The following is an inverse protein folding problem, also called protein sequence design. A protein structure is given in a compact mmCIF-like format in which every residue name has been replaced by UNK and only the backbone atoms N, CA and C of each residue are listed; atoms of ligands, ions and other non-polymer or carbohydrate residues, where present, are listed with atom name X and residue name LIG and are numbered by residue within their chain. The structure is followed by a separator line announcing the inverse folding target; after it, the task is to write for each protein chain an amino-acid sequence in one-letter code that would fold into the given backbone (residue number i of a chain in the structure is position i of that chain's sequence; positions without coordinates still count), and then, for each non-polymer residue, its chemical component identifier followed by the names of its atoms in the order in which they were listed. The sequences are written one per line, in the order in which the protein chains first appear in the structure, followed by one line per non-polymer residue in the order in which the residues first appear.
data_IF_263852246817
#
_entry.id   IF_263852246817
#
_cell.length_a   1.000
_cell.length_b   1.000
_cell.length_c   1.000
_cell.angle_alpha   90.00
_cell.angle_beta   90.00
_cell.angle_gamma   90.00
#
_symmetry.space_group_name_H-M   'P 1'
#
loop_
_entity.id
_entity.type
_entity.pdbx_description
1 polymer ?
#
# COMPACT_ATOMS: atom_id res chain seq x y z
N UNK A 1 -20.50 -50.44 11.45
CA UNK A 1 -21.20 -49.14 10.80
C UNK A 1 -20.30 -47.85 11.59
N UNK A 2 -19.24 -47.73 11.28
CA UNK A 2 -18.33 -46.73 12.00
C UNK A 2 -18.93 -44.96 10.95
N UNK A 3 -19.02 -44.27 12.39
CA UNK A 3 -19.76 -42.76 12.14
C UNK A 3 -18.36 -42.37 12.10
N UNK A 4 -17.53 -41.76 10.99
CA UNK A 4 -16.38 -41.16 11.01
C UNK A 4 -17.02 -39.77 10.86
N UNK A 5 -17.15 -39.01 12.14
CA UNK A 5 -17.66 -37.53 11.95
C UNK A 5 -16.11 -36.51 11.58
N UNK A 6 -16.53 -36.09 10.53
CA UNK A 6 -15.70 -35.20 10.23
C UNK A 6 -16.13 -33.61 10.54
N UNK A 7 -15.64 -33.61 12.05
CA UNK A 7 -15.19 -32.07 12.86
C UNK A 7 -14.23 -31.82 11.83
N UNK A 8 -14.83 -30.74 10.98
CA UNK A 8 -13.47 -29.55 10.37
C UNK A 8 -13.00 -28.39 11.56
N UNK A 9 -11.72 -29.05 11.62
CA UNK A 9 -10.95 -28.12 12.39
C UNK A 9 -11.68 -26.62 12.25
N UNK A 10 -12.36 -26.10 12.77
CA UNK A 10 -12.49 -24.71 13.13
C UNK A 10 -11.50 -23.96 13.97
N UNK A 11 -10.66 -23.40 13.12
CA UNK A 11 -10.02 -22.66 14.21
C UNK A 11 -9.96 -21.17 14.58
N UNK A 12 -10.72 -21.61 16.03
CA UNK A 12 -11.25 -20.51 16.67
C UNK A 12 -9.73 -19.73 16.59
N UNK A 13 -9.63 -18.44 15.74
CA UNK A 13 -8.96 -17.76 16.15
C UNK A 13 -9.65 -16.84 17.31
N UNK A 14 -8.84 -16.20 17.95
CA UNK A 14 -8.85 -15.58 18.87
C UNK A 14 -8.64 -14.20 18.93
N UNK A 15 -9.63 -13.25 19.04
CA UNK A 15 -9.41 -11.96 19.09
C UNK A 15 -8.20 -11.24 20.03
N UNK A 16 -7.68 -11.82 20.75
CA UNK A 16 -6.56 -11.25 20.87
C UNK A 16 -5.40 -11.41 20.41
N UNK A 17 -5.42 -12.55 19.38
CA UNK A 17 -4.48 -12.59 18.17
C UNK A 17 -4.20 -10.48 17.53
N UNK A 18 -5.22 -10.29 17.32
CA UNK A 18 -5.65 -9.31 16.78
C UNK A 18 -5.10 -7.91 17.18
N UNK A 19 -4.87 -7.55 19.10
CA UNK A 19 -4.07 -6.78 19.17
C UNK A 19 -5.31 -5.67 19.32
N UNK A 20 -6.75 -5.94 19.44
CA UNK A 20 -7.49 -4.99 19.41
C UNK A 20 -7.52 -4.08 20.16
N UNK A 21 -7.57 -2.44 20.11
CA UNK A 21 -7.57 -1.34 21.08
C UNK A 21 -9.65 -1.48 21.80
N UNK A 22 -9.84 -1.21 22.53
CA UNK A 22 -11.67 -0.87 22.89
C UNK A 22 -11.55 0.51 22.92
N UNK A 23 -12.12 1.46 22.62
CA UNK A 23 -12.40 2.71 22.69
C UNK A 23 -14.08 3.36 22.81
N UNK A 24 -14.06 4.24 23.45
CA UNK A 24 -15.19 5.09 23.53
C UNK A 24 -15.54 5.53 21.78
N UNK A 25 -17.06 5.90 21.88
CA UNK A 25 -17.52 6.36 20.91
C UNK A 25 -17.07 7.83 20.79
N UNK A 26 -16.66 8.52 21.46
CA UNK A 26 -16.81 10.15 21.63
C UNK A 26 -14.64 9.99 21.23
N UNK A 27 -14.01 8.88 20.99
CA UNK A 27 -12.98 8.94 20.46
C UNK A 27 -12.82 8.58 18.99
N UNK A 28 -13.54 8.33 18.25
CA UNK A 28 -14.34 7.89 16.93
C UNK A 28 -14.52 9.47 15.98
N UNK A 29 -13.33 9.38 15.07
CA UNK A 29 -13.13 11.02 14.71
C UNK A 29 -14.83 11.00 13.80
N UNK A 30 -15.74 12.15 13.65
CA UNK A 30 -16.81 12.59 13.33
C UNK A 30 -16.46 12.26 11.86
N UNK A 31 -15.82 12.18 11.07
CA UNK A 31 -15.77 11.85 9.57
C UNK A 31 -15.87 10.46 9.23
N UNK A 32 -15.49 9.97 10.56
CA UNK A 32 -15.38 7.77 10.34
C UNK A 32 -16.46 7.58 10.89
N UNK A 33 -17.37 6.46 9.63
CA UNK A 33 -18.53 6.03 10.37
C UNK A 33 -17.79 4.19 10.76
N UNK A 34 -17.83 3.55 11.65
CA UNK A 34 -16.83 2.58 11.96
C UNK A 34 -17.66 1.23 11.05
N UNK A 35 -17.29 -0.11 10.63
CA UNK A 35 -17.61 -1.27 9.82
C UNK A 35 -18.71 -1.47 10.98
N UNK A 36 -19.65 -1.66 11.11
CA UNK A 36 -20.93 -2.92 11.65
C UNK A 36 -20.48 -4.36 11.35
N UNK A 37 -19.79 -4.91 12.20
CA UNK A 37 -19.86 -6.46 12.04
C UNK A 37 -20.86 -7.05 13.62
N UNK A 38 -21.69 -8.14 12.44
CA UNK A 38 -22.44 -8.50 13.48
C UNK A 38 -22.09 -9.62 15.04
N UNK A 39 -21.10 -10.46 14.60
CA UNK A 39 -20.49 -10.87 15.45
C UNK A 39 -18.86 -11.01 16.18
N UNK A 40 -17.92 -12.09 16.41
CA UNK A 40 -16.67 -11.82 16.87
C UNK A 40 -16.13 -13.11 15.17
N UNK A 41 -17.04 -13.45 14.73
CA UNK A 41 -16.74 -14.35 13.96
C UNK A 41 -16.55 -13.99 12.72
N UNK A 42 -17.43 -13.29 12.37
CA UNK A 42 -17.39 -11.71 11.35
C UNK A 42 -16.11 -10.66 11.16
N UNK A 43 -15.89 -10.57 12.50
CA UNK A 43 -15.21 -9.44 12.61
C UNK A 43 -13.50 -10.49 12.41
N UNK A 44 -13.32 -11.78 12.93
CA UNK A 44 -12.08 -12.42 12.70
C UNK A 44 -12.12 -12.53 11.43
N UNK A 45 -12.83 -12.77 10.18
CA UNK A 45 -13.42 -13.52 9.02
C UNK A 45 -12.72 -11.63 8.10
N UNK A 46 -13.29 -10.70 8.45
CA UNK A 46 -12.60 -9.52 8.04
C UNK A 46 -11.64 -9.18 8.29
N UNK A 47 -10.72 -9.42 9.56
CA UNK A 47 -9.46 -9.05 9.98
C UNK A 47 -8.52 -10.19 9.27
N UNK A 48 -8.80 -11.25 9.00
CA UNK A 48 -8.14 -12.35 8.55
C UNK A 48 -7.92 -12.17 6.93
N UNK A 49 -8.85 -11.41 6.14
CA UNK A 49 -9.02 -11.14 4.78
C UNK A 49 -8.25 -9.68 4.52
N UNK A 50 -8.43 -8.96 5.53
CA UNK A 50 -7.62 -7.43 5.61
C UNK A 50 -6.00 -7.95 5.53
N UNK A 51 -5.62 -9.26 6.78
CA UNK A 51 -4.02 -9.60 6.74
C UNK A 51 -4.01 -10.39 5.46
N UNK A 52 -4.55 -11.23 4.75
CA UNK A 52 -4.25 -12.19 4.31
C UNK A 52 -4.69 -11.98 2.62
N UNK A 53 -5.38 -10.88 2.56
CA UNK A 53 -6.02 -10.33 1.12
C UNK A 53 -5.35 -10.75 -0.28
N UNK A 54 -6.16 -11.26 -1.81
CA UNK A 54 -5.54 -11.46 -2.74
C UNK A 54 -5.29 -10.61 -2.89
N UNK A 55 -4.25 -10.58 -4.13
CA UNK A 55 -3.16 -9.17 -4.19
C UNK A 55 -3.17 -9.02 -5.66
N UNK A 56 -4.26 -8.11 -5.95
CA UNK A 56 -4.24 -7.97 -7.52
C UNK A 56 -3.10 -6.65 -7.81
N UNK A 57 -1.79 -7.18 -8.96
CA UNK A 57 -1.03 -6.18 -9.35
C UNK A 57 -1.48 -5.50 -10.04
N UNK A 58 -1.50 -4.52 -10.32
CA UNK A 58 -2.10 -3.71 -11.75
C UNK A 58 -1.02 -2.58 -11.81
N UNK A 59 -0.28 -2.32 -12.84
CA UNK A 59 0.13 -0.87 -13.36
C UNK A 59 -0.17 -0.07 -14.40
N UNK A 60 -0.59 0.84 -14.20
CA UNK A 60 -0.73 2.07 -14.88
C UNK A 60 0.41 2.71 -14.88
N UNK A 61 0.97 3.08 -16.61
CA UNK A 61 2.15 3.85 -16.57
C UNK A 61 1.67 4.78 -17.41
N UNK A 62 2.01 6.00 -16.50
CA UNK A 62 1.15 7.19 -17.54
C UNK A 62 2.30 7.75 -17.82
N UNK A 63 2.25 8.54 -19.59
CA UNK A 63 2.72 8.47 -20.60
C UNK A 63 4.23 9.34 -19.92
N UNK A 64 5.29 9.30 -20.67
CA UNK A 64 6.01 10.26 -20.06
C UNK A 64 5.60 11.15 -20.31
N UNK A 65 6.07 12.53 -19.81
CA UNK A 65 5.51 13.72 -19.83
C UNK A 65 7.26 14.15 -20.63
N UNK A 66 7.14 14.73 -21.93
CA UNK A 66 8.46 15.11 -22.11
C UNK A 66 8.80 16.81 -22.12
N UNK A 67 9.55 17.13 -21.07
CA UNK A 67 10.02 18.22 -20.78
C UNK A 67 11.05 18.90 -21.96
N UNK A 68 10.65 19.48 -23.23
CA UNK A 68 11.78 20.07 -23.76
C UNK A 68 12.22 21.03 -22.95
N UNK A 69 13.58 21.12 -22.78
CA UNK A 69 14.75 22.04 -23.04
C UNK A 69 14.69 22.91 -23.88
N UNK A 70 14.36 24.44 -23.76
CA UNK A 70 14.74 24.85 -24.44
C UNK A 70 16.89 25.44 -24.40
N UNK A 71 17.10 25.58 -25.99
CA UNK A 71 18.59 25.53 -25.81
C UNK A 71 19.43 26.59 -25.13
N UNK A 72 20.34 26.08 -24.33
CA UNK A 72 21.50 27.37 -24.43
C UNK A 72 23.09 26.75 -24.10
N UNK A 73 23.94 26.83 -24.86
CA UNK A 73 24.92 26.33 -24.87
C UNK A 73 26.09 26.16 -23.68
N UNK A 74 26.16 24.89 -23.15
CA UNK A 74 27.16 24.74 -22.04
C UNK A 74 27.26 23.11 -22.12
N UNK A 75 28.21 22.74 -21.23
CA UNK A 75 29.04 21.26 -21.22
C UNK A 75 27.73 20.09 -21.01
N UNK A 76 28.13 19.35 -22.26
CA UNK A 76 27.48 17.88 -22.15
C UNK A 76 26.15 17.86 -21.55
N UNK A 77 24.85 18.46 -21.76
CA UNK A 77 24.09 18.25 -21.20
C UNK A 77 23.01 16.77 -21.25
N UNK A 78 22.81 16.50 -20.11
CA UNK A 78 22.99 14.94 -20.10
C UNK A 78 21.26 15.30 -20.15
N UNK A 79 20.60 14.28 -21.33
CA UNK A 79 19.34 14.37 -21.62
C UNK A 79 18.42 13.75 -20.91
N UNK A 80 17.54 14.03 -19.90
CA UNK A 80 17.05 13.27 -18.69
C UNK A 80 15.44 13.90 -18.94
N UNK A 81 14.90 12.71 -18.52
CA UNK A 81 13.21 12.31 -18.77
C UNK A 81 12.72 12.18 -17.38
N UNK A 82 11.36 12.69 -16.92
CA UNK A 82 10.85 12.58 -16.00
C UNK A 82 9.77 11.78 -16.35
N UNK A 83 9.61 10.59 -14.84
CA UNK A 83 7.87 9.83 -15.46
C UNK A 83 7.69 9.62 -14.29
N UNK A 84 6.42 9.29 -13.99
CA UNK A 84 5.17 9.57 -12.73
C UNK A 84 5.05 8.08 -12.28
N UNK A 85 4.98 7.22 -11.81
CA UNK A 85 4.62 5.89 -11.59
C UNK A 85 3.49 6.12 -10.26
N UNK A 86 2.60 5.25 -10.48
CA UNK A 86 1.61 4.76 -9.73
C UNK A 86 1.66 3.01 -10.06
N UNK A 87 2.12 2.79 -8.19
CA UNK A 87 1.87 1.21 -8.06
C UNK A 87 0.70 1.16 -6.80
N UNK A 88 -0.09 0.22 -7.11
CA UNK A 88 -1.49 0.21 -6.29
C UNK A 88 -1.27 -1.84 -5.75
N UNK A 89 -2.29 -2.04 -4.55
CA UNK A 89 -2.42 -2.85 -4.05
C UNK A 89 -4.00 -2.72 -3.43
N UNK A 90 -4.83 -3.64 -3.63
CA UNK A 90 -6.07 -3.73 -3.43
C UNK A 90 -6.12 -4.86 -2.33
N UNK A 91 -7.32 -4.67 -1.57
CA UNK A 91 -8.06 -5.67 -0.79
C UNK A 91 -9.66 -5.83 -0.94
N UNK A 92 -10.67 -5.79 -0.10
CA UNK A 92 -11.71 -6.16 -0.17
C UNK A 92 -12.43 -5.27 -0.09
N UNK A 93 -11.56 -3.80 0.74
CA UNK A 93 -11.98 -2.57 1.39
C UNK A 93 -11.49 -1.70 0.25
N UNK A 94 -10.60 -1.71 0.23
CA UNK A 94 -9.57 -0.19 -0.18
C UNK A 94 -8.22 -0.78 -1.09
N UNK A 95 -8.08 0.10 -1.68
CA UNK A 95 -6.96 0.06 -2.52
C UNK A 95 -5.64 0.98 -2.06
N UNK A 96 -4.74 0.32 -1.82
CA UNK A 96 -3.59 1.42 -1.17
C UNK A 96 -2.87 1.85 -2.44
N UNK A 97 -2.36 3.16 -2.90
CA UNK A 97 -1.83 3.75 -3.87
C UNK A 97 -0.66 4.39 -3.77
N UNK A 98 0.61 4.06 -4.01
CA UNK A 98 1.78 4.40 -4.45
C UNK A 98 2.62 5.27 -5.19
N UNK A 99 3.25 6.44 -4.93
CA UNK A 99 3.56 7.26 -6.17
C UNK A 99 4.54 7.62 -6.23
N UNK A 100 5.48 7.89 -7.10
CA UNK A 100 6.49 8.55 -7.25
C UNK A 100 7.09 9.09 -8.91
N UNK A 101 8.27 10.30 -8.96
CA UNK A 101 8.60 10.99 -9.83
C UNK A 101 9.98 9.91 -10.05
N UNK A 102 10.55 9.30 -11.48
CA UNK A 102 11.76 9.18 -11.33
C UNK A 102 11.97 9.77 -12.44
N UNK A 103 13.51 9.89 -12.39
CA UNK A 103 14.36 10.62 -13.12
C UNK A 103 15.43 10.57 -14.10
N UNK A 104 15.75 9.74 -15.28
CA UNK A 104 16.65 9.14 -15.65
C UNK A 104 17.45 9.87 -17.14
N UNK A 105 18.46 9.30 -17.07
CA UNK A 105 19.44 9.54 -17.91
C UNK A 105 18.90 8.99 -19.93
N UNK A 106 18.59 9.20 -20.51
CA UNK A 106 17.77 8.76 -21.75
C UNK A 106 19.50 7.93 -22.81
N UNK A 107 20.41 8.87 -22.65
CA UNK A 107 21.44 8.48 -23.04
C UNK A 107 22.03 7.14 -22.57
N UNK A 108 22.18 7.33 -21.47
CA UNK A 108 22.64 5.98 -20.98
C UNK A 108 21.56 4.74 -19.61
N UNK A 109 20.63 5.87 -19.93
CA UNK A 109 19.30 4.72 -19.41
C UNK A 109 19.50 4.50 -18.11
N UNK A 110 20.29 5.02 -17.48
CA UNK A 110 20.45 5.51 -15.96
C UNK A 110 19.58 6.30 -15.01
N UNK A 111 19.05 5.56 -13.85
CA UNK A 111 18.06 6.47 -13.14
C UNK A 111 18.88 7.55 -12.39
N UNK A 112 18.75 8.66 -12.50
CA UNK A 112 19.44 10.17 -11.86
C UNK A 112 18.70 10.13 -10.55
N UNK A 113 17.52 10.26 -10.10
CA UNK A 113 16.80 10.05 -8.85
C UNK A 113 15.66 9.68 -8.83
N UNK A 114 14.89 9.90 -7.62
CA UNK A 114 13.30 9.33 -7.72
C UNK A 114 13.17 10.65 -6.19
N UNK A 115 12.03 10.76 -6.66
CA UNK A 115 11.33 11.97 -5.98
C UNK A 115 9.32 11.58 -6.00
N UNK A 116 9.20 12.68 -5.02
CA UNK A 116 7.65 12.76 -4.98
C UNK A 116 7.02 11.26 -4.22
N UNK A 117 7.28 10.91 -3.00
CA UNK A 117 7.34 9.66 -2.31
C UNK A 117 6.29 9.49 -1.78
N UNK A 118 4.84 9.33 -2.19
CA UNK A 118 3.86 9.60 -1.91
C UNK A 118 2.62 8.47 -1.47
N UNK A 119 2.09 7.92 -0.49
CA UNK A 119 0.56 7.00 -0.56
C UNK A 119 -0.30 7.80 -0.15
N UNK A 120 -1.56 6.79 -0.85
CA UNK A 120 -2.80 7.36 -0.35
C UNK A 120 -3.68 5.80 -0.33
N UNK A 121 -5.07 5.99 -0.06
CA UNK A 121 -6.02 5.09 -0.28
C UNK A 121 -6.91 5.45 -1.16
N UNK A 122 -7.77 4.58 -1.86
CA UNK A 122 -8.73 4.79 -2.74
C UNK A 122 -9.33 3.59 -2.11
N UNK A 123 -11.05 3.43 -3.30
CA UNK A 123 -12.47 2.68 -2.79
C UNK A 123 -13.36 2.64 -1.50
N UNK A 124 -13.93 1.36 -0.73
CA UNK A 124 -14.46 1.69 0.36
C UNK A 124 -13.62 1.84 0.91
N UNK A 125 -13.48 3.43 1.55
CA UNK A 125 -12.84 3.86 2.91
C UNK A 125 -13.94 3.52 4.22
N UNK A 126 -14.54 3.61 4.24
CA UNK A 126 -15.34 3.25 5.27
C UNK A 126 -14.65 2.86 6.76
N UNK A 127 -14.79 3.54 7.70
CA UNK A 127 -14.30 2.81 8.98
C UNK A 127 -12.81 3.01 8.78
N UNK A 128 -12.10 3.19 7.88
CA UNK A 128 -10.63 3.70 7.67
C UNK A 128 -10.28 4.38 7.36
N UNK A 129 -8.86 4.71 8.40
CA UNK A 129 -8.46 5.72 8.44
C UNK A 129 -7.27 5.39 7.57
N UNK A 130 -6.42 6.01 6.76
CA UNK A 130 -5.22 6.48 6.49
C UNK A 130 -4.31 7.32 6.72
N UNK A 131 -3.20 7.02 7.27
CA UNK A 131 -2.13 8.38 7.17
C UNK A 131 -0.77 8.01 6.40
N UNK A 132 -0.16 8.83 5.40
CA UNK A 132 0.70 8.29 4.67
C UNK A 132 2.01 8.75 5.92
N UNK A 133 2.94 8.15 5.56
CA UNK A 133 3.73 8.20 6.78
C UNK A 133 5.19 7.85 5.97
N UNK A 134 5.80 9.26 5.80
CA UNK A 134 7.30 9.39 4.90
C UNK A 134 8.13 8.64 5.84
N UNK A 135 8.24 7.91 7.24
CA UNK A 135 9.34 7.04 7.36
C UNK A 135 9.80 5.97 7.13
N UNK A 136 8.16 5.74 6.06
CA UNK A 136 8.03 3.85 5.20
C UNK A 136 9.06 4.48 4.38
N UNK A 137 9.26 5.78 3.84
CA UNK A 137 9.89 5.86 2.11
C UNK A 137 10.97 5.40 2.06
N UNK A 138 11.57 4.69 1.08
CA UNK A 138 13.08 4.30 1.20
C UNK A 138 12.86 4.03 -0.35
N UNK A 139 14.32 4.24 -0.97
CA UNK A 139 15.19 4.36 -2.31
C UNK A 139 15.84 3.74 -2.31
N UNK A 140 16.53 2.43 -2.94
CA UNK A 140 17.48 1.62 -3.36
C UNK A 140 17.97 1.55 -4.81
N UNK A 141 19.13 1.88 -5.27
CA UNK A 141 19.81 1.84 -6.58
C UNK A 141 20.03 0.62 -6.64
N UNK A 142 20.30 -0.43 -8.21
CA UNK A 142 20.88 -1.02 -8.23
C UNK A 142 22.60 -0.67 -8.32
N UNK A 143 23.65 -1.73 -8.55
CA UNK A 143 24.61 -0.91 -9.21
C UNK A 143 25.12 0.08 -10.16
N UNK A 144 24.29 -0.49 -10.95
CA UNK A 144 24.43 0.26 -12.57
C UNK A 144 23.60 1.37 -12.44
N UNK A 145 22.57 1.73 -11.25
CA UNK A 145 21.64 2.35 -11.80
C UNK A 145 20.48 2.21 -12.51
N UNK A 146 20.16 1.15 -13.24
CA UNK A 146 19.32 0.66 -14.33
C UNK A 146 17.61 0.45 -13.88
N UNK A 147 18.01 -0.26 -12.17
CA UNK A 147 16.54 -0.54 -12.09
C UNK A 147 16.63 0.38 -10.25
N UNK A 148 15.62 0.80 -9.75
CA UNK A 148 14.98 1.43 -8.60
C UNK A 148 14.24 0.28 -7.59
N UNK A 149 14.24 0.24 -6.52
CA UNK A 149 13.51 -0.21 -5.86
C UNK A 149 12.69 0.51 -4.81
N UNK A 150 11.51 1.24 -4.75
CA UNK A 150 10.86 1.97 -4.23
C UNK A 150 10.11 1.68 -3.40
N UNK A 151 10.00 2.37 -2.13
CA UNK A 151 8.70 1.77 -0.95
C UNK A 151 8.64 3.02 -0.19
N UNK A 152 6.82 3.11 -0.42
CA UNK A 152 6.20 4.33 0.32
C UNK A 152 5.53 3.34 0.82
N UNK A 153 4.19 4.01 2.23
CA UNK A 153 3.60 3.32 3.00
C UNK A 153 3.02 4.16 3.74
N UNK A 154 1.73 3.76 4.58
CA UNK A 154 1.33 4.45 5.87
C UNK A 154 1.28 3.68 7.14
N UNK A 155 -0.06 4.47 8.11
CA UNK A 155 -0.37 3.67 8.78
C UNK A 155 -2.05 3.13 8.45
N UNK A 156 -2.28 2.31 8.77
CA UNK A 156 -3.82 2.38 8.97
C UNK A 156 -4.45 2.15 10.20
N UNK A 157 -5.66 2.86 10.44
CA UNK A 157 -6.29 2.72 11.70
C UNK A 157 -8.13 2.22 11.61
N UNK A 158 -8.10 0.96 11.25
CA UNK A 158 -9.68 0.18 10.99
C UNK A 158 -10.52 0.34 12.63
N UNK A 159 -12.01 0.88 12.44
CA UNK A 159 -12.49 1.19 13.14
C UNK A 159 -14.06 0.11 13.16
N UNK A 160 -13.62 -0.61 14.14
CA UNK A 160 -15.46 -1.64 13.97
C UNK A 160 -16.25 -1.18 15.40
N UNK A 161 -17.83 -1.70 14.60
CA UNK A 161 -18.46 -0.90 15.75
C UNK A 161 -19.13 -2.89 16.01
N UNK A 162 -18.87 -3.59 17.14
CA UNK A 162 -19.64 -5.01 17.72
C UNK A 162 -20.09 -5.01 18.81
N UNK A 163 -21.57 -5.06 18.78
CA UNK A 163 -22.26 -5.33 20.48
C UNK A 163 -22.32 -4.14 20.35
N UNK A 164 -22.39 -3.08 20.05
CA UNK A 164 -22.19 -1.32 20.74
C UNK A 164 -21.15 -1.03 21.10
N UNK A 165 -19.57 -1.85 21.24
CA UNK A 165 -18.76 -1.70 21.46
C UNK A 165 -18.16 -1.06 20.05
N UNK A 166 -16.82 0.04 19.71
CA UNK A 166 -15.97 0.11 19.29
C UNK A 166 -14.44 -0.60 19.46
N UNK A 167 -14.04 -1.23 18.35
CA UNK A 167 -12.61 -1.78 18.22
C UNK A 167 -11.85 -1.15 17.41
N UNK A 168 -10.93 -0.98 17.74
CA UNK A 168 -9.65 -0.63 16.28
C UNK A 168 -8.82 -1.79 15.94
N UNK A 169 -8.38 -1.56 14.92
CA UNK A 169 -6.86 -2.48 14.65
C UNK A 169 -5.98 -1.58 13.45
N UNK A 170 -4.73 -1.52 14.24
CA UNK A 170 -3.94 -0.68 13.77
C UNK A 170 -2.94 -1.39 12.76
N UNK A 171 -2.45 -1.25 11.56
CA UNK A 171 -1.56 -1.67 11.05
C UNK A 171 -0.57 -0.68 9.76
N UNK A 172 0.67 -1.06 9.70
CA UNK A 172 1.35 -0.19 8.88
C UNK A 172 1.54 -1.55 7.60
N UNK A 173 1.48 -0.08 6.96
CA UNK A 173 1.41 -1.12 5.25
C UNK A 173 2.74 -0.32 4.51
N UNK A 174 3.38 -0.95 3.42
CA UNK A 174 4.29 -0.45 2.91
C UNK A 174 4.29 -1.07 1.41
N UNK A 175 4.09 -0.55 0.35
CA UNK A 175 4.26 -1.30 -1.22
C UNK A 175 5.68 -0.73 -1.45
N UNK A 176 6.16 -2.01 -1.97
CA UNK A 176 7.27 -1.85 -2.67
C UNK A 176 7.64 -2.14 -4.03
N UNK A 177 7.77 -1.60 -4.90
CA UNK A 177 8.33 -1.92 -6.43
C UNK A 177 9.49 -1.22 -6.92
N UNK A 178 9.56 -2.30 -7.93
CA UNK A 178 10.66 -2.07 -8.36
C UNK A 178 10.93 -1.51 -10.58
N UNK A 179 11.46 -0.62 -10.44
CA UNK A 179 10.84 -0.12 -11.89
C UNK A 179 12.68 -0.22 -12.81
N UNK A 180 12.37 -0.47 -14.12
CA UNK A 180 13.47 -0.18 -14.93
C UNK A 180 13.32 0.59 -15.82
N UNK A 181 13.75 1.63 -16.28
CA UNK A 181 13.97 2.46 -17.72
C UNK A 181 12.97 1.44 -18.64
N UNK A 182 13.38 0.40 -19.04
CA UNK A 182 13.27 -0.32 -20.45
C UNK A 182 12.20 -1.60 -20.06
N UNK A 183 11.93 -1.75 -18.86
CA UNK A 183 10.34 -2.49 -18.30
C UNK A 183 9.68 -2.21 -17.64
N UNK A 184 9.61 -0.46 -17.16
CA UNK A 184 9.01 -0.05 -16.17
C UNK A 184 8.94 -0.81 -15.19
N UNK A 185 7.41 -0.64 -14.81
CA UNK A 185 7.24 -1.47 -13.29
C UNK A 185 7.20 -2.78 -13.37
N UNK A 186 8.13 -3.79 -13.28
CA UNK A 186 7.89 -4.94 -13.12
C UNK A 186 8.29 -6.09 -11.67
N UNK A 187 7.95 -5.37 -10.79
CA UNK A 187 7.70 -6.38 -9.50
C UNK A 187 7.06 -5.31 -8.18
N UNK A 188 5.79 -5.51 -8.00
CA UNK A 188 5.53 -4.84 -6.86
C UNK A 188 4.72 -5.98 -5.67
N UNK A 189 5.05 -5.61 -4.62
CA UNK A 189 5.17 -6.37 -3.23
C UNK A 189 3.94 -5.65 -1.65
N UNK A 190 3.81 -5.72 -1.12
CA UNK A 190 3.08 -5.03 -0.02
C UNK A 190 3.60 -5.89 1.32
N UNK A 191 4.24 -5.34 2.27
CA UNK A 191 4.36 -5.94 3.53
C UNK A 191 3.29 -4.91 4.88
N UNK A 192 3.26 -5.74 5.82
CA UNK A 192 2.20 -5.59 6.65
C UNK A 192 3.14 -5.69 7.95
N UNK A 193 2.93 -4.68 9.34
CA UNK A 193 3.62 -4.69 10.46
C UNK A 193 2.67 -4.06 11.47
N UNK A 194 2.73 -4.45 12.57
CA UNK A 194 2.33 -3.18 14.35
C UNK A 194 3.30 -2.57 14.30
#
# INVERSE_FOLDING_TARGET
MSSSGFAADKKTSNLDDYKLKTIDISEVPEWITPIEVKDEVELVKVLEELRNGEYTIDSSIDSPILLKEDALVGPMSVDTKSVNLQAYVSNLLHSQNAYSTVTYDTTNNTIGSVSNLYSDITGYTVGVEYEHNSRHNNISYSSDRKTVTIKTGGHYTYYFLLDGVIKISEENSVITYKYSVASGIHSISRSTFK
#
